data_IF_871307296543
#
_entry.id   IF_871307296543
#
_cell.length_a   1.000
_cell.length_b   1.000
_cell.length_c   1.000
_cell.angle_alpha   90.00
_cell.angle_beta   90.00
_cell.angle_gamma   90.00
#
_symmetry.space_group_name_H-M   'P 1'
#
loop_
_entity.id
_entity.type
_entity.pdbx_description
1 polymer ?
#
# COMPACT_ATOMS: atom_id res chain seq x y z
N UNK A 1 -4.17 14.66 -12.17
CA UNK A 1 -4.09 14.92 -10.36
C UNK A 1 -3.49 13.86 -9.87
N UNK A 2 -2.33 13.87 -9.80
CA UNK A 2 -1.38 13.12 -8.71
C UNK A 2 -2.05 12.56 -7.15
N UNK A 3 -1.81 11.48 -6.77
CA UNK A 3 -2.02 11.11 -5.57
C UNK A 3 -0.88 10.11 -5.04
N UNK A 4 -0.90 10.25 -3.55
CA UNK A 4 -0.11 9.15 -3.48
C UNK A 4 -0.44 8.51 -2.16
N UNK A 5 -0.32 6.86 -2.50
CA UNK A 5 -0.55 5.94 -1.66
C UNK A 5 0.42 5.37 -0.58
N UNK A 6 0.31 4.62 0.57
CA UNK A 6 0.81 3.97 1.39
C UNK A 6 0.18 3.10 2.46
N UNK A 7 0.44 2.04 2.29
CA UNK A 7 -0.04 1.02 3.16
C UNK A 7 0.60 -0.24 3.53
N UNK A 8 0.35 -1.17 4.15
CA UNK A 8 1.01 -2.53 4.96
C UNK A 8 0.73 -3.54 4.09
N UNK A 9 -0.57 -3.93 3.32
CA UNK A 9 -0.82 -5.20 3.27
C UNK A 9 -1.14 -5.45 1.28
N UNK A 10 -0.37 -6.31 0.89
CA UNK A 10 0.56 -6.32 -0.94
C UNK A 10 -1.22 -6.87 -1.83
N UNK A 11 -2.07 -7.79 -0.96
CA UNK A 11 -3.51 -8.06 -2.14
C UNK A 11 -4.51 -6.59 -1.91
N UNK A 12 -4.40 -6.19 -0.88
CA UNK A 12 -5.41 -4.72 -0.62
C UNK A 12 -5.00 -4.33 -1.63
N UNK A 13 -3.97 -3.26 -1.85
CA UNK A 13 -3.23 -2.88 -2.47
C UNK A 13 -3.21 -2.72 -4.08
N UNK A 14 -2.49 -3.99 -4.54
CA UNK A 14 -3.01 -4.23 -5.80
C UNK A 14 -4.27 -3.79 -6.09
N UNK A 15 -5.33 -4.35 -5.49
CA UNK A 15 -6.59 -3.37 -5.73
C UNK A 15 -7.24 -1.80 -5.64
N UNK A 16 -6.53 -1.29 -4.95
CA UNK A 16 -6.27 0.17 -4.74
C UNK A 16 -5.50 1.02 -5.60
N UNK A 17 -4.22 0.48 -5.54
CA UNK A 17 -3.69 1.08 -6.87
C UNK A 17 -4.13 0.78 -8.43
N UNK A 18 -4.57 -0.31 -8.43
CA UNK A 18 -5.38 -0.71 -10.07
C UNK A 18 -6.43 0.37 -10.23
N UNK A 19 -7.01 0.51 -9.01
CA UNK A 19 -8.42 1.40 -8.79
C UNK A 19 -8.60 3.20 -8.99
N UNK A 20 -6.79 3.01 -8.04
CA UNK A 20 -6.59 4.69 -7.83
C UNK A 20 -6.12 4.95 -9.48
N UNK A 21 -5.13 3.93 -10.01
CA UNK A 21 -4.57 4.21 -11.04
C UNK A 21 -5.72 4.84 -12.18
N UNK A 22 -6.77 4.59 -12.41
CA UNK A 22 -8.15 4.53 -13.08
C UNK A 22 -8.43 6.10 -12.97
N UNK A 23 -8.77 6.40 -11.70
CA UNK A 23 -8.78 8.00 -11.34
C UNK A 23 -8.06 8.93 -11.49
N UNK A 24 -6.68 8.86 -11.03
CA UNK A 24 -5.65 9.74 -11.25
C UNK A 24 -4.83 10.04 -12.38
N UNK A 25 -4.39 10.75 -13.12
CA UNK A 25 -3.88 11.09 -14.09
C UNK A 25 -2.21 10.66 -13.68
N UNK A 26 -1.62 10.37 -12.36
CA UNK A 26 -0.19 9.73 -11.91
C UNK A 26 -0.67 9.38 -10.75
N UNK A 27 -0.63 8.19 -10.52
CA UNK A 27 -0.65 7.75 -9.19
C UNK A 27 1.25 7.38 -8.76
N UNK A 28 1.48 7.92 -6.99
CA UNK A 28 2.94 7.17 -6.38
C UNK A 28 2.86 6.62 -5.28
N UNK A 29 2.96 5.25 -5.61
CA UNK A 29 3.23 3.97 -4.52
C UNK A 29 4.38 4.59 -3.28
N UNK A 30 4.29 4.87 -2.21
CA UNK A 30 5.18 5.65 -1.35
C UNK A 30 5.27 4.49 -0.39
N UNK A 31 6.33 4.08 -0.55
CA UNK A 31 6.27 2.73 0.59
C UNK A 31 7.61 3.54 1.37
N UNK A 32 6.73 3.55 2.32
CA UNK A 32 7.42 4.18 4.16
C UNK A 32 8.61 2.82 4.57
N UNK A 33 9.69 3.93 4.60
CA UNK A 33 10.27 3.17 5.81
C UNK A 33 10.03 3.46 7.15
N UNK A 34 9.43 2.32 7.67
CA UNK A 34 8.95 2.31 9.42
C UNK A 34 10.44 1.07 10.30
N UNK A 35 10.83 2.15 10.61
CA UNK A 35 12.07 1.48 11.74
C UNK A 35 11.88 0.63 12.50
N UNK A 36 10.77 0.89 13.52
CA UNK A 36 10.09 0.27 14.44
C UNK A 36 9.26 -1.15 14.23
N UNK A 37 9.15 -1.43 12.54
CA UNK A 37 8.38 -2.59 12.22
C UNK A 37 9.75 -3.32 11.06
N UNK A 38 9.65 -4.51 11.66
CA UNK A 38 10.64 -5.69 10.81
C UNK A 38 9.32 -5.92 9.93
N UNK A 39 9.49 -5.59 8.77
CA UNK A 39 8.42 -5.96 7.64
C UNK A 39 9.09 -8.05 7.11
N UNK A 40 8.00 -8.39 6.48
CA UNK A 40 9.44 -9.82 5.84
C UNK A 40 9.97 -9.58 4.67
N UNK A 41 10.20 -8.57 4.27
CA UNK A 41 11.00 -7.79 3.30
C UNK A 41 11.58 -6.77 3.60
N UNK A 42 12.84 -6.62 3.37
CA UNK A 42 13.75 -5.20 3.05
C UNK A 42 13.04 -4.09 2.14
N UNK A 43 12.98 -3.07 2.63
CA UNK A 43 12.18 -2.01 1.79
C UNK A 43 12.64 -1.68 0.44
N UNK A 44 14.09 -2.20 -0.27
CA UNK A 44 14.28 -2.47 -1.30
C UNK A 44 13.34 -3.67 -1.88
N UNK A 45 13.33 -5.08 -1.66
CA UNK A 45 12.57 -5.98 -1.98
C UNK A 45 10.99 -5.49 -2.04
N UNK A 46 10.43 -4.75 -1.19
CA UNK A 46 8.89 -4.39 -1.16
C UNK A 46 9.40 -3.76 -2.22
N UNK A 47 9.80 -2.94 -2.93
CA UNK A 47 9.64 -1.71 -3.68
C UNK A 47 9.69 -2.37 -5.51
N UNK A 48 10.83 -3.44 -5.25
CA UNK A 48 10.98 -3.79 -6.60
C UNK A 48 9.38 -5.14 -6.48
N UNK A 49 8.60 -5.80 -5.62
CA UNK A 49 7.46 -6.27 -5.46
C UNK A 49 6.63 -6.00 -6.07
N UNK A 50 6.59 -4.42 -5.37
CA UNK A 50 5.61 -3.46 -6.19
C UNK A 50 5.72 -3.06 -7.45
N UNK A 51 6.56 -2.91 -7.91
CA UNK A 51 7.28 -2.12 -9.47
C UNK A 51 6.73 -3.44 -10.28
N UNK A 52 7.14 -4.69 -10.06
CA UNK A 52 6.73 -6.11 -10.47
C UNK A 52 5.56 -6.01 -10.59
N UNK A 53 4.38 -6.20 -9.39
CA UNK A 53 2.91 -6.42 -9.86
C UNK A 53 2.28 -4.83 -10.33
N UNK A 54 2.85 -3.93 -10.39
CA UNK A 54 2.38 -2.73 -11.05
C UNK A 54 2.82 -2.70 -12.56
N UNK A 55 3.40 -3.22 -13.60
CA UNK A 55 4.26 -2.99 -14.24
C UNK A 55 3.32 -2.59 -15.19
N UNK A 56 2.24 -3.40 -14.97
CA UNK A 56 0.88 -3.10 -16.38
C UNK A 56 0.17 -1.89 -16.35
N UNK A 57 0.79 -0.96 -15.43
CA UNK A 57 -0.12 0.34 -15.02
C UNK A 57 1.19 1.44 -15.50
N UNK A 58 0.88 2.30 -16.66
CA UNK A 58 1.46 3.03 -17.55
C UNK A 58 2.11 4.44 -16.18
N UNK A 59 0.93 4.57 -15.63
CA UNK A 59 0.84 5.93 -15.18
C UNK A 59 1.13 5.51 -13.28
N UNK A 60 1.61 4.68 -13.06
CA UNK A 60 2.15 4.31 -11.12
C UNK A 60 3.60 4.26 -11.27
N UNK A 61 3.80 4.80 -10.60
CA UNK A 61 5.17 5.07 -10.06
C UNK A 61 5.42 4.73 -8.54
N UNK A 62 6.84 3.77 -8.23
CA UNK A 62 7.12 3.10 -6.91
C UNK A 62 8.18 3.86 -6.24
N UNK A 63 7.99 4.41 -5.03
CA UNK A 63 9.20 4.69 -4.49
C UNK A 63 9.61 4.72 -2.81
N UNK A 64 10.44 4.31 -2.62
CA UNK A 64 10.69 4.28 -1.14
C UNK A 64 10.70 5.86 -0.47
N UNK A 65 10.32 6.01 0.74
CA UNK A 65 10.38 7.36 1.16
C UNK A 65 10.60 6.98 2.87
N UNK A 66 11.49 8.25 3.37
CA UNK A 66 11.45 7.94 4.65
C UNK A 66 11.56 9.93 5.24
N UNK A 67 10.03 9.70 6.36
CA UNK A 67 9.77 10.88 6.67
C UNK A 67 8.02 11.04 6.61
N UNK A 68 7.57 12.09 6.03
CA UNK A 68 6.06 12.31 6.46
C UNK A 68 5.37 12.48 5.35
N UNK A 69 4.11 11.72 5.19
CA UNK A 69 3.77 11.27 4.06
C UNK A 69 3.14 12.98 2.86
N UNK A 70 2.68 13.82 4.05
CA UNK A 70 2.58 14.89 3.46
C UNK A 70 3.89 15.51 2.46
N UNK A 71 4.73 15.57 2.94
CA UNK A 71 6.36 15.54 2.11
C UNK A 71 6.36 15.02 1.13
N UNK A 72 6.54 13.50 1.35
CA UNK A 72 6.27 13.14 -0.33
C UNK A 72 5.17 13.43 -1.02
N UNK A 73 3.88 13.75 -0.65
CA UNK A 73 3.34 14.50 -1.39
C UNK A 73 3.52 15.52 -2.38
N UNK A 74 4.13 16.56 -1.58
CA UNK A 74 4.53 17.82 -2.19
C UNK A 74 6.06 17.69 -2.45
N UNK A 75 6.66 16.95 -2.00
CA UNK A 75 8.05 16.66 -3.40
C UNK A 75 7.39 16.05 -4.92
N UNK A 76 6.00 15.31 -4.81
CA UNK A 76 5.84 14.65 -6.45
C UNK A 76 4.97 15.87 -6.62
N UNK A 77 4.43 17.02 -6.28
CA UNK A 77 3.70 17.87 -6.88
C UNK A 77 1.94 16.91 -6.71
N UNK A 78 1.82 16.29 -5.00
CA UNK A 78 0.48 15.74 -5.34
C UNK A 78 -0.27 16.28 -4.53
N UNK A 79 -1.57 16.58 -4.80
CA UNK A 79 -2.30 17.16 -3.73
C UNK A 79 -3.66 16.31 -2.81
N UNK A 80 -3.09 14.91 -3.52
CA UNK A 80 -4.26 13.76 -3.02
C UNK A 80 -3.70 12.71 -2.25
N UNK A 81 -3.63 12.20 -1.05
CA UNK A 81 -3.16 11.29 -0.18
C UNK A 81 -4.38 10.34 -0.23
N UNK A 82 -4.29 8.96 -1.29
CA UNK A 82 -5.21 8.24 -1.21
C UNK A 82 -5.07 6.65 0.34
N UNK A 83 -6.31 6.32 0.27
CA UNK A 83 -5.64 5.89 1.69
C UNK A 83 -7.16 4.28 1.51
N UNK A 84 -6.76 3.01 1.40
CA UNK A 84 -7.73 2.12 1.52
C UNK A 84 -8.16 1.90 2.73
N UNK A 85 -9.66 1.28 2.82
CA UNK A 85 -10.40 1.00 4.01
C UNK A 85 -10.78 0.01 3.49
N UNK A 86 -10.41 -0.73 4.99
CA UNK A 86 -11.18 -2.68 4.91
C UNK A 86 -11.85 -3.04 5.78
N UNK A 87 -11.56 -2.11 6.74
CA UNK A 87 -13.23 -2.19 8.23
C UNK A 87 -13.05 -0.64 9.01
N UNK A 88 -14.03 -0.61 9.18
CA UNK A 88 -14.53 0.81 10.73
C UNK A 88 -13.63 0.84 11.43
N UNK A 89 -12.98 -0.23 12.29
CA UNK A 89 -11.90 -0.25 12.61
C UNK A 89 -10.39 0.84 12.50
N UNK A 90 -10.34 0.04 11.31
CA UNK A 90 -9.20 1.41 10.23
C UNK A 90 -9.80 2.63 10.26
N UNK A 91 -10.78 2.92 9.58
CA UNK A 91 -11.22 4.36 9.61
C UNK A 91 -10.90 5.18 10.89
N UNK A 92 -11.20 4.94 11.99
CA UNK A 92 -10.69 5.93 12.96
C UNK A 92 -9.61 6.42 13.12
N UNK A 93 -8.45 5.49 13.04
CA UNK A 93 -7.06 5.89 12.99
C UNK A 93 -6.32 6.35 11.99
N UNK A 94 -7.30 6.31 10.46
CA UNK A 94 -6.70 6.78 9.57
C UNK A 94 -7.54 8.18 9.21
N UNK A 95 -9.02 8.70 9.87
CA UNK A 95 -9.34 9.65 9.94
C UNK A 95 -8.53 10.73 11.15
N UNK A 96 -7.90 10.17 11.84
CA UNK A 96 -6.60 11.23 12.29
C UNK A 96 -5.91 11.38 11.90
N UNK A 97 -5.40 10.83 11.14
CA UNK A 97 -4.18 10.62 10.67
C UNK A 97 -4.39 11.52 9.43
N UNK A 98 -6.00 12.12 8.35
CA UNK A 98 -6.14 12.65 7.37
C UNK A 98 -6.03 14.03 8.24
N UNK A 99 -7.29 14.18 9.46
CA UNK A 99 -6.68 15.55 9.98
C UNK A 99 -5.53 15.75 10.21
N UNK A 100 -4.54 15.15 10.88
CA UNK A 100 -2.87 15.31 11.49
C UNK A 100 -2.03 15.79 9.82
N UNK A 101 -2.63 15.44 8.31
CA UNK A 101 -2.13 15.74 7.45
C UNK A 101 -2.31 16.62 7.28
N UNK A 102 -3.94 17.67 6.98
CA UNK A 102 -4.18 18.68 6.86
C UNK A 102 -3.89 19.73 7.63
N UNK A 103 -3.76 19.71 8.79
CA UNK A 103 -3.03 20.30 9.62
C UNK A 103 -1.31 20.84 9.13
N UNK A 104 -0.66 19.98 8.97
CA UNK A 104 0.40 19.77 8.07
C UNK A 104 1.07 20.42 6.93
N UNK A 105 -0.09 20.12 6.36
CA UNK A 105 -0.63 21.29 4.96
C UNK A 105 -1.71 21.15 4.52
N UNK A 106 -2.33 22.53 4.27
CA UNK A 106 -3.61 22.44 3.96
C UNK A 106 -4.30 22.36 2.70
N UNK A 107 -3.22 22.20 1.83
CA UNK A 107 -3.32 21.47 0.11
C UNK A 107 -3.31 20.60 0.00
N UNK A 108 -3.55 19.44 0.88
CA UNK A 108 -3.19 18.43 0.62
C UNK A 108 -4.77 17.55 1.17
N UNK A 109 -5.55 16.78 0.49
CA UNK A 109 -6.68 16.13 1.11
C UNK A 109 -6.36 14.84 1.00
N UNK A 110 -7.05 14.20 1.44
CA UNK A 110 -7.11 12.75 2.21
C UNK A 110 -8.44 12.22 1.64
N UNK A 111 -8.13 11.27 0.46
CA UNK A 111 -9.62 10.85 -0.11
C UNK A 111 -8.99 9.28 0.64
N UNK A 112 -10.01 8.45 0.44
CA UNK A 112 -10.79 7.18 1.14
C UNK A 112 -11.51 6.16 0.10
N UNK A 113 -10.70 4.75 -0.38
CA UNK A 113 -11.36 3.92 -1.16
C UNK A 113 -11.49 2.47 -0.30
N UNK A 114 -12.17 2.58 -0.90
CA UNK A 114 -12.71 0.95 0.17
C UNK A 114 -12.32 -0.37 -0.83
N UNK A 115 -11.81 -0.80 0.27
CA UNK A 115 -11.92 -2.12 -0.48
C UNK A 115 -12.72 -3.18 -0.78
N UNK A 116 -11.79 -4.37 -1.77
CA UNK A 116 -13.41 -5.23 -2.01
C UNK A 116 -13.83 -6.38 -0.75
N UNK A 117 -15.38 -6.31 -0.80
CA UNK A 117 -15.63 -6.89 -0.20
C UNK A 117 -14.92 -8.82 0.45
N UNK A 118 -14.15 -9.13 -0.89
CA UNK A 118 -13.24 -10.61 -0.97
C UNK A 118 -12.08 -9.89 -0.27
N UNK A 119 -11.54 -9.38 -0.26
CA UNK A 119 -10.38 -8.99 0.40
C UNK A 119 -10.39 -8.57 1.88
N UNK A 120 -11.18 -7.71 2.28
CA UNK A 120 -12.13 -6.94 3.49
C UNK A 120 -11.15 -7.88 4.80
N UNK A 121 -10.73 -9.32 4.75
CA UNK A 121 -10.27 -9.96 6.06
C UNK A 121 -8.96 -10.63 5.77
N UNK A 122 -7.98 -9.94 4.91
CA UNK A 122 -6.63 -10.26 4.75
C UNK A 122 -5.97 -9.15 5.36
N UNK A 123 -5.05 -9.50 6.22
CA UNK A 123 -4.36 -9.06 6.68
C UNK A 123 -2.87 -9.62 6.17
N UNK A 124 -1.84 -8.93 6.44
CA UNK A 124 -0.36 -9.55 6.57
C UNK A 124 0.45 -10.82 7.59
N UNK A 125 -0.54 -10.65 8.53
CA UNK A 125 -0.30 -11.71 9.52
C UNK A 125 -1.43 -13.02 9.21
N UNK A 126 -2.04 -12.77 8.68
CA UNK A 126 -3.23 -14.22 8.53
C UNK A 126 -2.04 -14.53 6.92
N UNK A 127 -1.78 -13.88 5.67
CA UNK A 127 -1.26 -14.52 4.93
C UNK A 127 0.23 -15.02 5.41
N UNK A 128 0.80 -14.51 5.96
CA UNK A 128 1.98 -15.49 6.64
C UNK A 128 1.73 -16.58 7.68
N UNK A 129 0.84 -16.60 8.50
CA UNK A 129 0.30 -18.06 8.59
C UNK A 129 0.25 -18.72 8.22
N UNK A 130 -0.84 -18.50 7.20
CA UNK A 130 -1.31 -19.49 5.99
C UNK A 130 0.14 -20.09 5.25
N UNK A 131 0.96 -19.65 4.87
CA UNK A 131 2.14 -19.93 4.26
C UNK A 131 3.25 -20.56 5.03
N UNK A 132 3.22 -19.76 6.76
CA UNK A 132 4.25 -21.14 7.53
C UNK A 132 3.63 -22.53 7.58
N UNK A 133 2.33 -22.50 7.76
CA UNK A 133 1.58 -23.89 7.71
C UNK A 133 1.59 -24.40 6.78
N UNK A 134 1.97 -24.20 5.50
CA UNK A 134 2.10 -24.87 4.07
C UNK A 134 0.65 -24.70 3.01
N UNK A 135 -0.08 -23.61 3.31
CA UNK A 135 -1.32 -23.18 3.07
C UNK A 135 -0.92 -22.57 1.94
N UNK A 136 -2.13 -22.95 0.69
CA UNK A 136 -1.80 -22.22 -0.54
C UNK A 136 -2.27 -20.62 0.25
N UNK A 137 -1.38 -19.66 -0.82
CA UNK A 137 -1.83 -18.53 -1.04
C UNK A 137 -2.34 -17.63 -2.34
N UNK A 138 -2.53 -18.85 -3.25
CA UNK A 138 -2.84 -18.21 -4.25
C UNK A 138 -4.33 -16.98 -4.17
N UNK A 139 -4.67 -16.52 -4.93
CA UNK A 139 -5.58 -15.03 -4.79
C UNK A 139 -5.75 -14.59 -3.17
N UNK A 140 -4.61 -14.88 -2.05
CA UNK A 140 -4.86 -13.75 -1.08
C UNK A 140 -3.23 -12.99 -1.37
N UNK A 141 -2.15 -13.07 -1.86
CA UNK A 141 -1.63 -12.02 -2.55
C UNK A 141 -1.23 -12.55 -4.14
N UNK A 142 -0.52 -11.52 -5.16
CA UNK A 142 -0.75 -11.15 -6.53
C UNK A 142 0.00 -12.21 -6.79
N UNK A 143 -0.45 -13.02 -7.87
CA UNK A 143 0.15 -14.26 -8.55
C UNK A 143 1.75 -13.91 -8.85
N UNK A 144 2.24 -13.04 -8.72
CA UNK A 144 3.50 -12.47 -9.29
C UNK A 144 5.00 -12.58 -8.32
N UNK A 145 4.02 -12.58 -6.99
CA UNK A 145 4.98 -12.34 -5.80
C UNK A 145 4.52 -13.11 -5.10
N UNK A 146 3.69 -14.46 -4.93
CA UNK A 146 3.68 -15.86 -4.72
C UNK A 146 4.62 -16.76 -4.47
N UNK A 147 6.05 -16.78 -4.84
CA UNK A 147 7.15 -17.64 -4.72
C UNK A 147 8.05 -16.80 -4.21
N UNK A 148 7.98 -15.45 -4.00
CA UNK A 148 8.87 -14.55 -3.09
C UNK A 148 8.36 -14.88 -1.83
N UNK A 149 6.91 -14.32 -1.27
CA UNK A 149 6.71 -14.86 -0.22
C UNK A 149 6.43 -15.88 0.28
N UNK A 150 6.03 -16.88 -0.23
CA UNK A 150 6.85 -18.44 0.29
C UNK A 150 8.25 -18.49 0.74
N UNK A 151 9.35 -18.22 -0.60
CA UNK A 151 10.43 -18.58 -0.26
C UNK A 151 10.92 -17.29 1.06
N UNK A 152 10.41 -16.73 1.50
CA UNK A 152 10.60 -15.83 2.54
C UNK A 152 10.19 -16.27 3.72
N UNK A 153 9.49 -16.66 4.06
CA UNK A 153 8.44 -17.12 4.97
C UNK A 153 9.25 -18.97 5.39
N UNK A 154 9.63 -19.20 4.44
CA UNK A 154 9.71 -20.62 4.51
C UNK A 154 11.99 -20.83 4.59
N UNK A 155 12.12 -19.61 4.76
CA UNK A 155 13.83 -19.13 4.89
C UNK A 155 14.22 -18.85 5.75
#
# INVERSE_FOLDING_TARGET
>A
MSASLVGSEMCIRDSIITRGSRVFDKLIVGVLVNVDKVGLFPIEERVELIKRVTAHLDNVEVVSFNGLLVDLAKKNDARVILKGLRAVSDFEYEFQMALMNSQLDSEVETLFMTTSAANSFLSSSSVKQVAKFGGKINGLVPDEIVDDVIRKIKG
#
